data_IF_785912882653
#
_entry.id   IF_785912882653
#
_cell.length_a   1.000
_cell.length_b   1.000
_cell.length_c   1.000
_cell.angle_alpha   90.00
_cell.angle_beta   90.00
_cell.angle_gamma   90.00
#
_symmetry.space_group_name_H-M   'P 1'
#
loop_
_entity.id
_entity.type
_entity.pdbx_description
1 polymer ?
#
# COMPACT_ATOMS: atom_id res chain seq x y z
N UNK A 1 52.57 58.90 19.66
CA UNK A 1 52.64 58.11 20.45
C UNK A 1 51.06 57.90 21.42
N UNK A 2 50.45 59.01 21.54
CA UNK A 2 48.91 58.71 21.92
C UNK A 2 48.14 57.91 20.93
N UNK A 3 48.04 58.69 19.65
CA UNK A 3 47.02 58.22 18.46
C UNK A 3 47.73 56.55 17.99
N UNK A 4 48.58 55.62 18.63
CA UNK A 4 49.41 54.74 17.99
C UNK A 4 48.71 53.71 18.78
N UNK A 5 48.40 54.30 20.38
CA UNK A 5 47.45 53.61 21.31
C UNK A 5 45.99 53.46 21.08
N UNK A 6 45.36 54.34 20.79
CA UNK A 6 44.61 54.24 20.04
C UNK A 6 44.02 53.32 19.15
N UNK A 7 44.63 53.41 17.80
CA UNK A 7 44.85 52.71 16.78
C UNK A 7 44.85 51.28 17.20
N UNK A 8 45.73 50.80 18.42
CA UNK A 8 45.87 49.33 18.80
C UNK A 8 44.99 48.63 19.25
N UNK A 9 44.44 49.91 20.41
CA UNK A 9 43.50 49.31 20.89
C UNK A 9 42.16 48.94 19.99
N UNK A 10 41.67 50.21 19.46
CA UNK A 10 40.35 49.97 17.91
C UNK A 10 41.20 48.47 17.40
N UNK A 11 42.25 47.90 17.03
CA UNK A 11 42.80 46.81 16.18
C UNK A 11 42.22 45.65 17.02
N UNK A 12 42.69 45.95 18.37
CA UNK A 12 42.65 45.30 19.61
C UNK A 12 40.89 44.45 19.36
N UNK A 13 40.27 45.54 19.67
CA UNK A 13 38.47 45.09 19.93
C UNK A 13 37.99 44.70 18.06
N UNK A 14 38.76 45.21 17.59
CA UNK A 14 37.71 44.81 16.21
C UNK A 14 38.49 43.01 16.14
N UNK A 15 39.62 42.42 16.14
CA UNK A 15 39.84 41.49 16.44
C UNK A 15 39.48 40.78 17.15
N UNK A 16 38.92 41.04 18.41
CA UNK A 16 37.79 40.17 19.19
C UNK A 16 36.76 40.18 18.75
N UNK A 17 35.76 41.00 18.07
CA UNK A 17 34.59 40.79 17.76
C UNK A 17 34.59 40.18 16.43
N UNK A 18 35.79 39.99 15.38
CA UNK A 18 35.96 39.08 14.35
C UNK A 18 36.26 37.73 15.11
N UNK A 19 37.33 37.65 15.96
CA UNK A 19 36.93 36.45 16.98
C UNK A 19 35.91 35.96 17.43
N UNK A 20 34.81 36.63 18.11
CA UNK A 20 33.65 36.17 18.53
C UNK A 20 32.84 35.76 17.83
N UNK A 21 32.77 36.85 16.18
CA UNK A 21 32.11 36.10 15.58
C UNK A 21 32.64 35.00 14.52
N UNK A 22 33.72 34.65 14.27
CA UNK A 22 34.16 33.76 13.61
C UNK A 22 33.69 31.87 14.90
N UNK A 23 34.18 32.48 16.24
CA UNK A 23 33.30 31.32 17.24
C UNK A 23 31.91 30.87 16.88
N UNK A 24 31.10 32.17 16.72
CA UNK A 24 29.78 31.40 16.27
C UNK A 24 29.21 31.06 15.17
N UNK A 25 29.76 31.50 14.54
CA UNK A 25 29.87 31.04 12.74
C UNK A 25 29.86 29.66 13.35
N UNK A 26 31.16 29.18 13.53
CA UNK A 26 31.70 27.80 13.79
C UNK A 26 30.61 26.73 14.80
N UNK A 27 30.13 27.55 15.76
CA UNK A 27 29.18 26.33 16.43
C UNK A 27 28.05 26.54 15.41
N UNK A 28 27.78 27.47 14.74
CA UNK A 28 26.38 27.10 13.63
C UNK A 28 26.91 26.01 12.66
N UNK A 29 27.55 26.02 12.10
CA UNK A 29 28.36 25.03 11.23
C UNK A 29 28.01 23.39 11.84
N UNK A 30 28.90 23.85 12.69
CA UNK A 30 28.59 22.20 13.76
C UNK A 30 27.12 21.70 14.04
N UNK A 31 26.64 23.31 14.33
CA UNK A 31 24.98 22.70 14.74
C UNK A 31 24.04 21.96 13.56
N UNK A 32 24.86 23.03 12.55
CA UNK A 32 23.83 22.58 10.77
C UNK A 32 24.22 21.06 10.40
N UNK A 33 25.20 20.84 10.56
CA UNK A 33 26.53 19.22 9.96
C UNK A 33 25.47 18.24 11.35
N UNK A 34 25.16 18.75 12.41
CA UNK A 34 24.29 17.77 13.48
C UNK A 34 23.42 17.39 12.60
N UNK A 35 22.30 18.59 12.52
CA UNK A 35 21.08 18.24 12.16
C UNK A 35 20.82 17.82 10.82
N UNK A 36 22.07 18.00 9.62
CA UNK A 36 22.21 16.92 8.62
C UNK A 36 22.30 15.55 8.97
N UNK A 37 23.11 15.31 9.76
CA UNK A 37 23.50 14.09 9.86
C UNK A 37 22.33 13.22 10.51
N UNK A 38 21.65 14.16 11.53
CA UNK A 38 20.49 13.25 12.10
C UNK A 38 19.30 12.84 10.75
N UNK A 39 19.28 14.05 9.81
CA UNK A 39 17.88 13.96 8.88
C UNK A 39 18.31 12.98 7.96
N UNK A 40 19.14 12.61 7.79
CA UNK A 40 20.35 11.42 7.01
C UNK A 40 19.65 10.29 7.74
N UNK A 41 20.11 10.34 8.99
CA UNK A 41 19.66 9.01 9.69
C UNK A 41 18.08 8.48 9.89
N UNK A 42 17.58 9.85 10.05
CA UNK A 42 16.24 9.39 9.91
C UNK A 42 15.29 9.39 8.75
N UNK A 43 15.89 9.52 7.61
CA UNK A 43 15.43 9.25 6.54
C UNK A 43 16.26 7.91 5.94
N UNK A 44 16.81 7.27 6.38
CA UNK A 44 17.61 5.87 5.95
C UNK A 44 16.60 5.13 7.04
N UNK A 45 16.36 4.93 8.01
CA UNK A 45 15.56 4.55 9.06
C UNK A 45 14.15 4.68 8.66
N UNK A 46 13.31 5.36 7.86
CA UNK A 46 12.42 5.37 7.45
C UNK A 46 12.54 5.05 6.36
N UNK A 47 13.27 4.73 5.40
CA UNK A 47 12.99 4.00 3.93
C UNK A 47 13.45 2.52 4.31
N UNK A 48 13.90 1.94 5.38
CA UNK A 48 13.86 0.43 5.81
C UNK A 48 12.56 0.57 6.59
N UNK A 49 12.04 1.57 7.17
CA UNK A 49 11.22 1.19 7.56
C UNK A 49 9.71 0.54 6.29
N UNK A 50 9.84 1.50 5.71
CA UNK A 50 8.86 1.61 4.56
C UNK A 50 9.22 0.17 3.80
N UNK A 51 10.37 -0.15 3.43
CA UNK A 51 10.82 -1.86 2.86
C UNK A 51 9.93 -3.20 3.45
N UNK A 52 10.33 -2.73 5.27
CA UNK A 52 9.53 -3.90 5.97
C UNK A 52 7.48 -3.62 5.69
N UNK A 53 6.99 -2.36 5.43
CA UNK A 53 5.75 -2.85 5.23
C UNK A 53 5.42 -3.15 4.22
N UNK A 54 6.12 -2.93 3.31
CA UNK A 54 6.15 -3.82 1.80
C UNK A 54 6.02 -5.05 2.00
N UNK A 55 6.90 -5.66 2.43
CA UNK A 55 7.30 -6.98 2.51
C UNK A 55 5.82 -7.53 3.51
N UNK A 56 5.44 -7.14 4.79
CA UNK A 56 4.38 -6.80 5.36
C UNK A 56 3.13 -7.49 4.41
N UNK A 57 3.24 -6.21 3.70
CA UNK A 57 1.81 -6.20 2.82
C UNK A 57 1.90 -7.29 1.52
N UNK A 58 3.10 -7.84 0.90
CA UNK A 58 3.28 -8.58 0.22
C UNK A 58 3.08 -10.37 0.49
N UNK A 59 3.46 -10.22 1.96
CA UNK A 59 3.23 -11.66 2.98
C UNK A 59 1.14 -11.66 3.13
N UNK A 60 0.94 -10.47 3.45
CA UNK A 60 -0.68 -10.46 3.63
C UNK A 60 -1.17 -10.65 2.47
N UNK A 61 -1.04 -10.24 1.49
CA UNK A 61 -1.55 -10.14 0.11
C UNK A 61 -1.63 -12.14 -0.21
N UNK A 62 -0.47 -12.43 -0.36
CA UNK A 62 -0.31 -13.97 -0.47
C UNK A 62 -1.12 -15.02 0.60
N UNK A 63 -1.14 -14.46 1.24
CA UNK A 63 -2.17 -15.40 2.57
C UNK A 63 -3.63 -15.09 2.46
N UNK A 64 -4.16 -14.17 1.24
CA UNK A 64 -5.67 -13.67 1.16
C UNK A 64 -6.00 -14.34 -0.22
N UNK A 65 -7.64 -13.92 0.05
CA UNK A 65 -8.18 -14.73 -1.11
C UNK A 65 -7.49 -14.26 -2.76
N UNK A 66 -7.54 -15.13 -3.65
CA UNK A 66 -6.46 -15.17 -5.23
C UNK A 66 -7.57 -13.85 -5.95
N UNK A 67 -7.74 -12.52 -6.01
CA UNK A 67 -8.34 -11.42 -6.46
C UNK A 67 -7.17 -10.31 -7.36
N UNK A 68 -7.46 -10.15 -8.49
CA UNK A 68 -6.40 -9.48 -8.96
C UNK A 68 -4.89 -9.80 -8.72
N UNK A 69 -4.68 -10.54 -8.78
CA UNK A 69 -3.79 -10.90 -8.72
C UNK A 69 -2.17 -10.27 -9.51
N UNK A 70 -2.17 -10.43 -10.60
CA UNK A 70 -1.54 -9.60 -11.61
C UNK A 70 -1.55 -8.25 -11.05
N UNK A 71 -2.51 -7.14 -11.25
CA UNK A 71 -2.32 -6.12 -10.61
C UNK A 71 -2.00 -5.88 -9.21
N UNK A 72 -2.15 -6.59 -8.07
CA UNK A 72 -1.58 -6.41 -6.92
C UNK A 72 -0.43 -6.46 -6.90
N UNK A 73 0.85 -7.86 -7.40
CA UNK A 73 2.19 -7.88 -8.13
C UNK A 73 2.52 -7.12 -8.79
N UNK A 74 2.02 -6.35 -9.58
CA UNK A 74 2.24 -5.30 -10.23
C UNK A 74 2.86 -4.00 -9.66
N UNK A 75 1.55 -3.59 -8.72
CA UNK A 75 1.80 -2.49 -7.69
C UNK A 75 2.42 -2.72 -6.65
N UNK A 76 2.75 -3.96 -6.34
CA UNK A 76 3.98 -4.30 -5.27
C UNK A 76 5.70 -4.12 -5.91
N UNK A 77 5.27 -4.57 -6.96
CA UNK A 77 6.63 -4.55 -8.08
C UNK A 77 7.56 -3.21 -8.41
N UNK A 78 6.06 -1.86 -8.47
CA UNK A 78 6.25 -0.70 -9.04
C UNK A 78 6.59 -0.20 -7.40
N UNK A 79 6.29 -0.16 -6.27
CA UNK A 79 6.28 0.62 -5.17
C UNK A 79 7.90 -0.29 -4.74
N UNK A 80 8.03 -1.37 -4.67
CA UNK A 80 9.89 -1.79 -4.39
C UNK A 80 10.83 -0.96 -5.63
N UNK A 81 10.49 -0.75 -6.83
CA UNK A 81 11.11 -0.28 -7.38
C UNK A 81 11.51 1.33 -7.23
N UNK A 82 10.21 1.83 -6.45
CA UNK A 82 10.27 3.32 -6.13
C UNK A 82 11.11 3.47 -4.90
N UNK A 83 11.24 2.19 -4.01
CA UNK A 83 12.10 2.21 -2.77
C UNK A 83 13.51 2.39 -3.13
N UNK A 84 14.04 1.46 -4.04
CA UNK A 84 15.19 1.55 -4.49
C UNK A 84 15.97 2.63 -5.67
N UNK A 85 14.90 3.60 -5.83
CA UNK A 85 15.35 4.52 -6.66
C UNK A 85 15.96 5.55 -6.03
N UNK A 86 17.14 5.83 -6.28
CA UNK A 86 18.20 7.31 -5.68
C UNK A 86 16.91 8.42 -6.01
N UNK A 87 17.65 9.49 -5.06
CA UNK A 87 17.18 10.77 -5.68
C UNK A 87 15.61 10.99 -5.30
N UNK A 88 14.99 9.94 -5.13
CA UNK A 88 13.18 10.10 -5.08
C UNK A 88 13.17 10.50 -3.23
N UNK A 89 12.10 11.54 -3.37
CA UNK A 89 11.86 12.30 -1.98
C UNK A 89 11.47 11.25 -1.15
N UNK A 90 11.64 11.19 0.54
CA UNK A 90 11.27 10.17 0.99
C UNK A 90 9.56 10.54 1.20
N UNK A 91 9.16 11.56 1.13
CA UNK A 91 7.98 11.76 1.67
C UNK A 91 7.11 11.42 0.13
N UNK A 92 7.58 11.14 -1.00
CA UNK A 92 7.08 10.63 -2.32
C UNK A 92 6.99 9.29 -1.93
N UNK A 93 7.97 8.42 -1.81
CA UNK A 93 7.91 7.11 -1.41
C UNK A 93 7.06 6.68 -0.33
N UNK A 94 7.06 7.30 0.64
CA UNK A 94 6.00 7.09 1.87
C UNK A 94 4.51 7.38 1.29
N UNK A 95 3.86 8.23 0.21
CA UNK A 95 2.91 8.13 -0.32
C UNK A 95 2.37 7.38 -0.93
N UNK A 96 3.49 6.74 -1.69
CA UNK A 96 2.78 5.33 -2.26
C UNK A 96 2.32 4.47 -1.70
N UNK A 97 3.46 4.32 -0.64
CA UNK A 97 3.66 3.23 0.42
C UNK A 97 1.90 3.34 1.25
N UNK A 98 1.67 4.55 1.29
CA UNK A 98 0.22 4.66 2.28
C UNK A 98 -0.99 4.81 1.08
N UNK A 99 -0.74 5.05 -0.14
CA UNK A 99 -1.92 4.93 -0.99
C UNK A 99 -1.97 3.21 -1.28
N UNK A 100 -0.68 2.37 -1.33
CA UNK A 100 -1.28 0.73 -1.56
C UNK A 100 -1.82 0.31 -0.49
N UNK A 101 -1.77 0.80 0.63
CA UNK A 101 -2.35 0.38 1.89
C UNK A 101 -3.84 1.02 1.40
N UNK A 102 -3.54 1.72 1.11
CA UNK A 102 -5.39 2.73 1.49
C UNK A 102 -6.30 1.65 0.41
N UNK A 103 -5.57 1.39 -0.84
CA UNK A 103 -5.83 0.79 -2.12
C UNK A 103 -6.64 -0.60 -1.25
N UNK A 104 -5.43 -1.43 -0.48
CA UNK A 104 -5.66 -2.67 -0.37
C UNK A 104 -7.16 -2.65 1.04
N UNK A 105 -6.81 -1.83 1.50
CA UNK A 105 -8.43 -1.73 2.79
C UNK A 105 -9.65 -1.27 2.12
N UNK A 106 -10.02 -0.45 0.83
CA UNK A 106 -10.99 -0.32 0.06
C UNK A 106 -11.24 -1.80 -0.32
N UNK A 107 -10.48 -2.72 -0.73
CA UNK A 107 -10.76 -3.97 -0.97
C UNK A 107 -11.59 -4.72 -0.08
N UNK A 108 -11.85 -4.27 0.84
CA UNK A 108 -12.35 -5.18 2.35
C UNK A 108 -13.57 -4.56 2.27
N UNK A 109 -14.34 -3.09 1.38
CA UNK A 109 -14.87 -2.70 1.66
C UNK A 109 -16.31 -3.07 0.44
N UNK A 110 -15.03 -3.35 -0.53
CA UNK A 110 -15.92 -3.15 -2.26
C UNK A 110 -16.73 -4.40 -2.66
N UNK A 111 -17.42 -3.88 -3.31
CA UNK A 111 -17.62 -5.34 -4.54
C UNK A 111 -17.85 -5.29 -5.78
N UNK A 112 -17.48 -5.95 -6.51
CA UNK A 112 -17.08 -5.75 -7.89
C UNK A 112 -16.99 -7.09 -8.73
N UNK A 113 -17.48 -6.98 -10.06
CA UNK A 113 -17.68 -7.77 -10.48
C UNK A 113 -17.10 -8.09 -11.72
N UNK A 114 -15.64 -8.73 -11.88
CA UNK A 114 -14.56 -8.79 -13.37
C UNK A 114 -14.61 -10.33 -13.78
N UNK A 115 -14.16 -10.09 -15.34
CA UNK A 115 -14.19 -11.52 -15.88
C UNK A 115 -12.58 -11.66 -15.91
N UNK A 116 -12.67 -13.18 -15.34
CA UNK A 116 -11.59 -14.00 -15.19
C UNK A 116 -12.06 -15.57 -15.40
N UNK A 117 -10.75 -16.06 -16.48
CA UNK A 117 -10.47 -17.84 -15.99
C UNK A 117 -9.90 -18.84 -15.02
N UNK A 118 -11.29 -20.24 -14.52
CA UNK A 118 -10.83 -20.27 -13.36
C UNK A 118 -10.89 -21.93 -14.10
N UNK A 119 -10.32 -22.61 -13.02
CA UNK A 119 -10.08 -23.97 -13.39
C UNK A 119 -11.14 -24.68 -12.67
N UNK A 120 -12.17 -25.12 -13.39
CA UNK A 120 -13.10 -26.24 -13.19
C UNK A 120 -12.87 -27.06 -12.92
N UNK A 121 -12.47 -28.53 -12.66
CA UNK A 121 -12.01 -29.90 -12.10
C UNK A 121 -11.08 -30.00 -13.39
N UNK A 122 -10.13 -29.42 -13.76
CA UNK A 122 -9.15 -29.01 -14.76
C UNK A 122 -9.65 -28.73 -16.40
N UNK A 123 -10.82 -28.20 -16.56
CA UNK A 123 -10.94 -27.34 -17.58
C UNK A 123 -10.76 -25.76 -17.26
N UNK A 124 -10.31 -25.20 -17.99
CA UNK A 124 -10.22 -23.30 -17.86
C UNK A 124 -11.83 -23.09 -18.69
N UNK A 125 -12.28 -22.37 -17.15
CA UNK A 125 -13.40 -21.83 -17.73
C UNK A 125 -13.64 -20.15 -17.90
N UNK A 126 -14.41 -19.54 -18.79
CA UNK A 126 -14.24 -17.90 -18.53
C UNK A 126 -15.60 -17.82 -17.92
N UNK A 127 -15.44 -17.23 -16.78
CA UNK A 127 -16.38 -17.07 -15.77
C UNK A 127 -16.62 -15.28 -15.04
N UNK A 128 -17.30 -14.58 -14.77
CA UNK A 128 -17.64 -13.71 -14.07
C UNK A 128 -17.51 -14.13 -12.59
N UNK A 129 -16.22 -13.40 -12.08
CA UNK A 129 -15.91 -13.75 -10.73
C UNK A 129 -16.63 -12.10 -9.94
N UNK A 130 -17.87 -12.43 -8.62
CA UNK A 130 -18.23 -11.55 -7.95
C UNK A 130 -17.20 -11.52 -6.74
N UNK A 131 -16.32 -10.51 -6.23
CA UNK A 131 -16.08 -10.36 -5.31
C UNK A 131 -16.79 -9.69 -4.41
N UNK A 132 -16.62 -10.04 -2.86
CA UNK A 132 -17.92 -9.74 -1.94
C UNK A 132 -16.82 -8.96 -1.17
N UNK A 133 -15.97 -7.77 -1.25
CA UNK A 133 -14.65 -7.68 -0.61
C UNK A 133 -13.40 -8.43 -0.21
N UNK A 134 -13.62 -8.79 1.13
CA UNK A 134 -12.28 -9.85 1.11
C UNK A 134 -12.78 -10.91 2.01
N UNK A 135 -14.47 -10.89 2.06
CA UNK A 135 -14.96 -12.03 2.68
C UNK A 135 -15.06 -13.14 1.97
N UNK A 136 -14.71 -13.68 0.44
CA UNK A 136 -15.73 -14.19 -0.38
C UNK A 136 -15.81 -13.92 -1.40
N UNK A 137 -15.08 -14.66 -2.60
CA UNK A 137 -15.56 -14.70 -4.20
C UNK A 137 -16.37 -15.72 -4.67
N UNK A 138 -17.26 -15.33 -5.56
CA UNK A 138 -17.88 -16.08 -6.23
C UNK A 138 -17.51 -16.51 -7.22
N UNK A 139 -18.25 -17.16 -8.14
CA UNK A 139 -18.51 -17.00 -9.91
C UNK A 139 -19.65 -17.32 -10.17
N UNK A 140 -19.88 -16.79 -11.16
CA UNK A 140 -21.31 -17.08 -12.39
C UNK A 140 -20.31 -17.36 -13.76
N UNK A 141 -20.96 -18.61 -14.06
CA UNK A 141 -20.96 -18.57 -15.65
C UNK A 141 -21.37 -18.13 -16.48
N UNK A 142 -21.44 -17.53 -17.74
CA UNK A 142 -21.54 -16.41 -18.76
C UNK A 142 -22.80 -16.67 -19.22
N UNK A 143 -23.52 -17.59 -18.83
CA UNK A 143 -24.86 -18.20 -19.00
C UNK A 143 -25.93 -18.32 -17.99
N UNK A 144 -25.08 -17.95 -16.85
CA UNK A 144 -25.34 -18.05 -15.41
C UNK A 144 -26.55 -19.36 -15.38
N UNK A 145 -25.64 -20.33 -15.12
CA UNK A 145 -26.30 -21.78 -15.16
C UNK A 145 -25.99 -22.22 -13.87
N UNK A 146 -24.30 -21.57 -14.06
CA UNK A 146 -23.23 -22.19 -12.75
C UNK A 146 -22.78 -21.57 -12.22
N UNK A 147 -23.42 -21.67 -10.47
CA UNK A 147 -22.39 -20.85 -9.64
C UNK A 147 -21.41 -21.29 -8.68
N UNK A 148 -20.58 -20.63 -8.49
CA UNK A 148 -19.58 -21.42 -6.90
C UNK A 148 -19.69 -20.50 -6.18
N UNK A 149 -18.67 -20.94 -5.23
CA UNK A 149 -17.49 -20.29 -4.50
C UNK A 149 -16.15 -20.70 -4.92
N UNK A 150 -15.33 -19.68 -4.26
CA UNK A 150 -13.82 -20.25 -4.03
C UNK A 150 -13.68 -20.79 -2.13
N UNK A 151 -12.92 -21.65 -1.65
CA UNK A 151 -12.49 -21.72 -1.39
C UNK A 151 -11.34 -21.75 -0.56
N UNK A 152 -10.82 -21.05 0.56
CA UNK A 152 -9.72 -20.62 0.81
C UNK A 152 -8.56 -21.38 1.45
N UNK A 153 -9.91 -22.43 1.98
CA UNK A 153 -8.48 -23.80 2.79
C UNK A 153 -8.11 -24.64 1.61
N UNK A 154 -8.69 -24.73 0.78
CA UNK A 154 -8.61 -26.02 -0.08
C UNK A 154 -8.34 -25.21 -1.47
N UNK A 155 -7.84 -24.02 -1.50
CA UNK A 155 -7.40 -23.10 -2.70
C UNK A 155 -8.25 -23.96 -3.99
N UNK A 156 -9.51 -24.07 -4.00
CA UNK A 156 -10.00 -24.58 -5.46
C UNK A 156 -11.45 -23.69 -5.46
N UNK A 157 -12.07 -24.04 -6.60
CA UNK A 157 -13.53 -23.46 -7.35
C UNK A 157 -14.52 -24.80 -6.44
N UNK A 158 -15.32 -24.23 -6.04
CA UNK A 158 -16.47 -25.13 -5.89
C UNK A 158 -17.83 -24.87 -6.55
N UNK A 159 -18.60 -25.71 -7.11
CA UNK A 159 -19.75 -25.34 -7.88
C UNK A 159 -21.35 -25.50 -6.61
N UNK A 160 -21.82 -24.83 -6.38
CA UNK A 160 -22.77 -24.64 -5.40
C UNK A 160 -24.12 -25.00 -5.71
N UNK A 161 -24.92 -25.58 -4.82
CA UNK A 161 -26.29 -26.06 -5.22
C UNK A 161 -27.07 -24.85 -6.12
N UNK A 162 -27.98 -25.55 -7.01
CA UNK A 162 -28.80 -25.05 -7.80
C UNK A 162 -29.77 -23.36 -6.92
N UNK A 163 -30.08 -23.93 -5.45
CA UNK A 163 -30.73 -23.22 -4.67
C UNK A 163 -30.01 -21.82 -4.59
N UNK A 164 -28.25 -21.85 -4.73
CA UNK A 164 -27.91 -20.25 -4.59
C UNK A 164 -27.66 -19.29 -5.69
N UNK A 165 -28.32 -20.36 -7.16
CA UNK A 165 -28.28 -19.54 -8.37
C UNK A 165 -28.78 -18.00 -8.28
N UNK A 166 -29.87 -18.11 -7.63
CA UNK A 166 -30.77 -16.86 -8.02
C UNK A 166 -30.50 -15.71 -6.89
N UNK A 167 -29.85 -15.98 -5.76
CA UNK A 167 -29.29 -15.40 -4.91
C UNK A 167 -27.98 -14.60 -5.71
N UNK A 168 -27.03 -15.41 -6.14
CA UNK A 168 -25.58 -14.88 -6.73
C UNK A 168 -26.11 -14.23 -7.83
N UNK A 169 -26.48 -14.55 -8.57
CA UNK A 169 -26.89 -14.02 -10.05
C UNK A 169 -27.37 -12.40 -9.47
N UNK A 170 -28.50 -12.28 -8.75
CA UNK A 170 -28.78 -11.00 -8.34
C UNK A 170 -27.81 -9.83 -7.39
N UNK A 171 -27.37 -10.84 -6.96
CA UNK A 171 -25.74 -9.83 -6.61
C UNK A 171 -24.93 -9.27 -7.56
N UNK A 172 -24.34 -10.29 -8.66
CA UNK A 172 -24.00 -9.85 -9.76
C UNK A 172 -24.57 -9.05 -10.30
N UNK A 173 -25.82 -8.52 -10.23
CA UNK A 173 -26.46 -8.15 -11.25
C UNK A 173 -26.72 -6.72 -10.23
N UNK A 174 -26.63 -6.92 -8.88
CA UNK A 174 -26.96 -5.61 -7.84
C UNK A 174 -25.11 -4.78 -8.21
N UNK A 175 -24.02 -5.66 -7.99
CA UNK A 175 -22.97 -5.24 -8.22
C UNK A 175 -22.28 -4.52 -9.55
N UNK A 176 -23.26 -5.37 -10.78
CA UNK A 176 -22.71 -4.53 -12.14
C UNK A 176 -23.88 -3.58 -12.20
N UNK A 177 -24.43 -3.01 -11.27
CA UNK A 177 -25.95 -1.86 -11.43
C UNK A 177 -26.51 -1.68 -12.43
N UNK A 178 -26.95 -3.12 -12.65
CA UNK A 178 -27.75 -3.55 -13.60
C UNK A 178 -29.64 -3.69 -13.15
N UNK A 179 -29.26 -4.03 -11.33
CA UNK A 179 -30.23 -3.91 -9.92
C UNK A 179 -30.20 -2.85 -9.42
N UNK A 180 -31.78 -2.31 -8.50
CA UNK A 180 -31.30 -1.32 -7.86
C UNK A 180 -31.03 -2.29 -6.48
N UNK A 181 -30.15 -1.43 -5.44
CA UNK A 181 -29.82 -1.90 -4.30
C UNK A 181 -30.92 -2.98 -3.45
N UNK A 182 -30.60 -3.85 -2.91
CA UNK A 182 -31.40 -4.50 -2.05
C UNK A 182 -30.73 -5.85 -1.57
N UNK A 183 -31.28 -6.36 -0.37
CA UNK A 183 -30.37 -7.15 0.48
C UNK A 183 -30.74 -8.40 -0.24
N UNK A 184 -29.06 -9.29 0.13
CA UNK A 184 -29.36 -10.86 -0.31
C UNK A 184 -28.32 -11.44 0.23
N UNK A 185 -29.17 -12.41 0.32
CA UNK A 185 -28.54 -13.55 1.35
C UNK A 185 -27.46 -14.20 0.66
N UNK A 186 -26.45 -14.25 0.59
CA UNK A 186 -25.72 -15.22 0.41
C UNK A 186 -24.29 -15.96 1.00
N UNK A 187 -24.18 -17.86 0.88
CA UNK A 187 -23.02 -18.15 1.52
C UNK A 187 -22.51 -18.30 1.72
N UNK A 188 -22.37 -17.12 3.00
CA UNK A 188 -20.53 -16.81 3.49
C UNK A 188 -20.13 -17.61 4.18
N UNK A 189 -20.46 -18.75 4.29
CA UNK A 189 -19.73 -20.36 5.04
C UNK A 189 -19.58 -19.60 7.17
N UNK A 190 -18.68 -20.65 7.35
CA UNK A 190 -18.56 -20.42 8.70
C UNK A 190 -17.36 -19.02 9.06
N UNK A 191 -16.87 -18.16 9.50
CA UNK A 191 -15.86 -17.43 9.41
C UNK A 191 -14.75 -18.30 10.32
N UNK A 192 -14.27 -19.04 10.18
CA UNK A 192 -13.18 -19.62 10.60
C UNK A 192 -11.99 -18.49 10.73
N UNK A 193 -11.47 -17.55 11.81
CA UNK A 193 -10.50 -16.99 11.84
C UNK A 193 -9.60 -17.77 12.57
N UNK A 194 -8.19 -17.65 11.71
CA UNK A 194 -7.39 -18.52 12.47
C UNK A 194 -5.96 -17.33 12.71
#
# INVERSE_FOLDING_TARGET
YQALKAERERLIKAKEKKQAALAAARKRVQEAERQVRETVRIREGLESYLETVVDRLDEFIKGDLPFLPKERADRIASIRHLLEQPGVPIAEKYRRVMEALQVETQYGRTVEVYKDTIDLKGQPVVVDILRLGRLSLFFETPDGKIVGQYNPAEKQWFVLPSGYRKNINKAVGIARRERTAELVKLPIGRIVVK
#
